data_IF_811640104815
#
_entry.id   IF_811640104815
#
_cell.length_a   1.000
_cell.length_b   1.000
_cell.length_c   1.000
_cell.angle_alpha   90.00
_cell.angle_beta   90.00
_cell.angle_gamma   90.00
#
_symmetry.space_group_name_H-M   'P 1'
#
loop_
_entity.id
_entity.type
_entity.pdbx_description
1 polymer ?
#
# COMPACT_ATOMS: atom_id res chain seq x y z
N UNK A 1 15.44 1.44 -12.65
CA UNK A 1 14.60 0.36 -12.29
C UNK A 1 14.77 0.85 -10.55
N UNK A 2 13.75 1.08 -10.46
CA UNK A 2 13.84 1.31 -8.75
C UNK A 2 13.76 -0.17 -7.56
N UNK A 3 15.07 -0.51 -7.40
CA UNK A 3 15.57 -1.63 -6.71
C UNK A 3 14.65 -1.72 -5.28
N UNK A 4 13.36 -2.29 -5.88
CA UNK A 4 12.14 -2.70 -4.29
C UNK A 4 13.10 -3.88 -3.57
N UNK A 5 13.18 -3.91 -2.61
CA UNK A 5 13.50 -5.20 -2.28
C UNK A 5 12.15 -6.25 -1.82
N UNK A 6 13.36 -7.51 -1.72
CA UNK A 6 11.66 -8.75 -1.84
C UNK A 6 10.50 -8.84 -1.39
N UNK A 7 10.62 -7.78 0.30
CA UNK A 7 10.03 -7.84 0.94
C UNK A 7 8.91 -6.62 0.45
N UNK A 8 9.24 -5.68 -0.19
CA UNK A 8 8.56 -4.58 -0.78
C UNK A 8 7.91 -5.29 -1.43
N UNK A 9 8.34 -6.04 -2.94
CA UNK A 9 7.31 -6.24 -3.81
C UNK A 9 6.76 -7.56 -3.46
N UNK A 10 6.86 -8.12 -2.37
CA UNK A 10 5.43 -8.85 -2.11
C UNK A 10 4.55 -8.28 -1.26
N UNK A 11 4.40 -7.00 -0.63
CA UNK A 11 3.97 -6.71 -0.28
C UNK A 11 3.12 -5.32 -0.97
N UNK A 12 3.49 -5.25 -2.29
CA UNK A 12 2.81 -4.55 -3.21
C UNK A 12 1.99 -5.52 -4.11
N UNK A 13 2.06 -6.89 -4.15
CA UNK A 13 1.52 -7.88 -4.88
C UNK A 13 0.66 -8.50 -3.89
N UNK A 14 0.21 -8.64 -2.65
CA UNK A 14 -0.52 -8.17 -2.22
C UNK A 14 -1.31 -7.51 -1.80
N UNK A 15 -1.29 -6.21 -2.04
CA UNK A 15 -2.10 -4.91 -1.61
C UNK A 15 -2.47 -5.27 -3.56
N UNK A 16 -1.94 -5.22 -3.84
CA UNK A 16 -2.43 -5.62 -5.74
C UNK A 16 -3.83 -6.57 -5.45
N UNK A 17 -3.96 -7.77 -5.07
CA UNK A 17 -4.81 -9.25 -4.65
C UNK A 17 -6.20 -7.98 -4.12
N UNK A 18 -5.86 -6.90 -3.31
CA UNK A 18 -6.77 -6.27 -2.41
C UNK A 18 -7.19 -5.26 -3.11
N UNK A 19 -7.93 -5.48 -3.72
CA UNK A 19 -9.16 -4.15 -4.18
C UNK A 19 -9.37 -3.18 -3.41
N UNK A 20 -9.91 -3.73 -2.09
CA UNK A 20 -10.59 -2.71 -0.84
C UNK A 20 -9.70 -2.50 -0.10
N UNK A 21 -7.99 -2.69 -0.43
CA UNK A 21 -6.81 -2.16 0.56
C UNK A 21 -6.27 -2.90 1.63
N UNK A 22 -5.61 -2.91 2.58
CA UNK A 22 -5.21 -3.53 3.57
C UNK A 22 -5.10 -2.94 4.97
N UNK A 23 -6.21 -3.67 5.71
CA UNK A 23 -6.10 -3.30 6.97
C UNK A 23 -5.33 -3.30 7.86
N UNK A 24 -3.89 -3.05 8.14
CA UNK A 24 -2.82 -3.54 8.93
C UNK A 24 -2.27 -2.12 9.60
N UNK A 25 -1.35 -2.46 10.33
CA UNK A 25 -0.38 -1.29 10.81
C UNK A 25 -0.30 -0.32 10.16
N UNK A 26 -0.06 1.00 10.69
CA UNK A 26 0.08 2.21 10.15
C UNK A 26 1.70 1.96 10.20
N UNK A 27 2.23 1.21 11.64
CA UNK A 27 3.45 1.75 11.80
C UNK A 27 4.65 0.63 11.10
N UNK A 28 3.69 -0.30 10.19
CA UNK A 28 4.59 -1.05 9.41
C UNK A 28 5.80 -0.70 8.34
N UNK A 29 6.82 -0.08 8.24
CA UNK A 29 7.84 0.26 8.07
C UNK A 29 8.20 0.14 6.21
N UNK A 30 7.89 -1.61 6.11
CA UNK A 30 7.86 -1.41 4.52
C UNK A 30 6.75 -0.95 3.91
N UNK A 31 5.25 -0.61 4.10
CA UNK A 31 4.32 -0.03 3.82
C UNK A 31 4.79 1.81 3.57
N UNK A 32 5.71 2.51 4.99
CA UNK A 32 5.92 3.33 4.62
C UNK A 32 7.14 3.62 3.99
N UNK A 33 8.20 2.45 3.48
CA UNK A 33 8.68 2.91 2.93
C UNK A 33 8.57 2.78 1.26
N UNK A 34 7.14 2.15 0.75
CA UNK A 34 6.29 2.10 -0.11
C UNK A 34 5.96 3.26 -0.52
N UNK A 35 5.62 3.57 0.69
CA UNK A 35 4.19 5.30 0.68
C UNK A 35 5.47 6.11 -0.01
N UNK A 36 6.73 6.30 0.91
CA UNK A 36 8.23 7.21 0.58
C UNK A 36 7.98 7.70 -0.96
N UNK A 37 7.95 6.40 -1.46
CA UNK A 37 8.39 5.91 -3.20
C UNK A 37 7.06 6.45 -3.93
N UNK A 38 6.12 6.37 -3.71
CA UNK A 38 4.61 6.46 -4.36
C UNK A 38 4.08 5.55 -4.62
N UNK A 39 4.54 4.21 -4.26
CA UNK A 39 3.77 2.71 -4.73
C UNK A 39 2.56 2.65 -3.75
N UNK A 40 2.07 3.11 -2.88
CA UNK A 40 1.29 2.83 -2.14
C UNK A 40 1.08 4.13 -1.31
N UNK A 41 -0.20 4.29 -1.05
CA UNK A 41 -0.91 5.35 0.03
C UNK A 41 -1.85 4.51 1.31
N UNK A 42 -1.97 5.80 2.52
CA UNK A 42 -2.80 4.85 3.25
C UNK A 42 -4.31 6.44 3.24
N UNK A 43 -5.43 5.44 3.35
CA UNK A 43 -6.41 5.93 2.87
C UNK A 43 -7.23 6.19 4.33
N UNK A 44 -7.56 6.99 5.00
CA UNK A 44 -8.42 7.50 6.30
C UNK A 44 -10.09 7.63 5.97
N UNK A 45 -10.59 6.64 6.03
CA UNK A 45 -11.89 7.02 5.78
C UNK A 45 -13.10 7.22 7.62
N UNK A 46 -13.86 7.93 7.44
CA UNK A 46 -14.48 8.04 8.45
C UNK A 46 -15.76 7.30 8.50
N UNK A 47 -15.68 6.59 9.73
CA UNK A 47 -17.01 5.82 9.90
C UNK A 47 -17.88 6.59 10.92
N UNK A 48 -18.95 6.79 10.13
CA UNK A 48 -20.10 7.74 10.62
C UNK A 48 -20.57 6.92 11.61
N UNK A 49 -20.81 7.95 12.89
CA UNK A 49 -21.29 7.01 14.11
C UNK A 49 -20.15 6.60 15.28
N UNK A 50 -18.56 6.60 14.58
CA UNK A 50 -17.67 6.18 15.29
C UNK A 50 -16.50 7.38 15.30
N UNK A 51 -15.65 7.27 16.61
CA UNK A 51 -14.75 8.79 16.93
C UNK A 51 -13.55 7.47 16.14
N UNK A 52 -13.73 6.80 15.69
CA UNK A 52 -12.65 6.30 14.74
C UNK A 52 -12.78 5.94 13.37
N UNK A 53 -11.68 6.33 13.13
CA UNK A 53 -11.32 6.29 11.62
C UNK A 53 -10.74 4.81 10.84
N UNK A 54 -11.28 4.33 10.00
CA UNK A 54 -10.62 3.02 8.90
C UNK A 54 -9.44 3.41 8.53
N UNK A 55 -8.18 2.99 9.11
CA UNK A 55 -7.18 3.07 7.96
C UNK A 55 -6.87 1.75 7.43
N UNK A 56 -6.53 1.76 6.05
CA UNK A 56 -6.54 1.29 5.21
C UNK A 56 -5.14 1.72 3.92
N UNK A 57 -4.33 0.81 3.77
CA UNK A 57 -3.34 1.03 2.57
C UNK A 57 -3.87 0.69 1.12
N UNK A 58 -3.48 1.15 0.65
CA UNK A 58 -4.10 0.67 -0.80
C UNK A 58 -2.66 0.74 -1.64
N UNK A 59 -2.92 0.55 -2.96
CA UNK A 59 -1.57 -0.03 -4.24
C UNK A 59 -2.26 1.50 -5.11
N UNK A 60 -0.63 2.37 -5.42
CA UNK A 60 -1.17 3.08 -6.32
C UNK A 60 -1.10 2.43 -7.26
N UNK A 61 -1.51 3.62 -8.97
CA UNK A 61 -0.96 3.35 -10.06
C UNK A 61 0.59 3.20 -10.28
N UNK A 62 0.89 4.06 -9.99
CA UNK A 62 2.50 4.01 -9.91
C UNK A 62 2.85 2.52 -9.22
N UNK A 63 2.39 1.95 -8.03
CA UNK A 63 2.59 0.52 -7.55
C UNK A 63 2.34 -0.15 -8.31
N UNK A 64 1.20 -0.69 -9.22
CA UNK A 64 0.80 -1.30 -10.02
C UNK A 64 1.74 -1.43 -11.04
N UNK A 65 2.33 -0.24 -11.96
CA UNK A 65 3.02 0.04 -12.89
C UNK A 65 4.44 -0.72 -12.03
N UNK A 66 5.02 -0.21 -11.33
CA UNK A 66 6.03 -1.25 -10.66
C UNK A 66 5.96 -2.59 -10.26
N UNK A 67 4.95 -3.42 -10.18
CA UNK A 67 4.79 -4.76 -10.60
C UNK A 67 4.79 -5.31 -12.13
N UNK A 68 3.76 -4.78 -12.96
CA UNK A 68 3.75 -4.76 -14.16
C UNK A 68 4.93 -4.86 -14.92
N UNK A 69 4.99 -3.82 -15.06
CA UNK A 69 6.86 -3.36 -14.99
C UNK A 69 7.84 -4.97 -15.20
N UNK A 70 7.60 -5.92 -15.60
CA UNK A 70 8.45 -7.02 -16.34
C UNK A 70 9.42 -5.99 -17.01
N UNK A 71 10.59 -6.42 -17.15
CA UNK A 71 11.51 -5.64 -17.66
C UNK A 71 11.13 -6.02 -19.74
#
# INVERSE_FOLDING_TARGET
MSNLSYRMQDTLRNLHKRPNGYYGSCTNSTMKALKKRGLADDEWTEVPGSPYRDHKWVITSAGVAALEGKP
#
